data_IF_200053133358
#
_entry.id   IF_200053133358
#
_cell.length_a   1.000
_cell.length_b   1.000
_cell.length_c   1.000
_cell.angle_alpha   90.00
_cell.angle_beta   90.00
_cell.angle_gamma   90.00
#
_symmetry.space_group_name_H-M   'P 1'
#
loop_
_entity.id
_entity.type
_entity.pdbx_description
1 polymer ?
#
# COMPACT_ATOMS: atom_id res chain seq x y z
N UNK A 1 -29.07 2.05 24.72
CA UNK A 1 -29.36 1.58 23.23
C UNK A 1 -28.28 2.21 22.26
N UNK A 2 -28.64 1.89 21.10
CA UNK A 2 -27.60 2.12 20.17
C UNK A 2 -27.73 3.79 19.91
N UNK A 3 -28.66 4.26 20.08
CA UNK A 3 -29.11 6.08 20.01
C UNK A 3 -28.59 6.52 21.13
N UNK A 4 -28.15 6.14 22.20
CA UNK A 4 -27.35 6.51 23.61
C UNK A 4 -25.93 6.22 23.12
N UNK A 5 -25.13 5.20 22.70
CA UNK A 5 -23.86 5.12 22.27
C UNK A 5 -23.56 6.30 21.29
N UNK A 6 -24.70 6.22 20.13
CA UNK A 6 -24.03 7.16 19.37
C UNK A 6 -23.89 8.92 20.12
N UNK A 7 -24.64 8.90 21.16
CA UNK A 7 -24.78 10.41 21.39
C UNK A 7 -23.69 10.73 21.97
N UNK A 8 -23.16 9.62 22.88
CA UNK A 8 -22.31 9.57 23.33
C UNK A 8 -20.29 10.00 22.95
N UNK A 9 -20.29 8.64 21.64
CA UNK A 9 -20.06 9.05 20.48
C UNK A 9 -19.53 10.21 20.12
N UNK A 10 -20.40 10.74 19.77
CA UNK A 10 -20.91 12.01 19.37
C UNK A 10 -20.33 13.65 19.72
N UNK A 11 -20.66 13.12 21.71
CA UNK A 11 -19.67 14.05 22.52
C UNK A 11 -18.18 13.56 22.74
N UNK A 12 -17.51 12.58 21.87
CA UNK A 12 -16.23 12.53 22.17
C UNK A 12 -16.18 11.65 23.43
N UNK A 13 -17.27 10.60 23.80
CA UNK A 13 -17.26 9.72 25.06
C UNK A 13 -16.51 8.48 24.31
N UNK A 14 -15.63 7.73 24.55
CA UNK A 14 -15.36 5.94 23.87
C UNK A 14 -16.51 5.48 24.67
N UNK A 15 -17.36 4.22 23.72
CA UNK A 15 -17.97 3.60 24.46
C UNK A 15 -17.39 1.76 24.02
N UNK A 16 -17.58 1.23 25.34
CA UNK A 16 -17.02 -0.33 25.03
C UNK A 16 -18.44 -0.94 25.25
N UNK A 17 -18.42 -2.17 24.66
CA UNK A 17 -19.10 -3.13 25.04
C UNK A 17 -19.38 -3.85 26.20
N UNK A 18 -18.17 -4.12 26.73
CA UNK A 18 -17.63 -4.88 27.79
C UNK A 18 -16.96 -3.97 28.98
N UNK A 19 -17.22 -4.50 30.04
CA UNK A 19 -16.36 -3.56 31.18
C UNK A 19 -14.66 -3.64 31.02
N UNK A 20 -14.40 -4.98 30.68
CA UNK A 20 -13.27 -5.69 30.50
C UNK A 20 -12.38 -4.84 29.33
N UNK A 21 -12.75 -4.64 28.16
CA UNK A 21 -12.32 -3.88 27.42
C UNK A 21 -12.18 -2.36 27.66
N UNK A 22 -12.97 -1.63 28.33
CA UNK A 22 -13.06 -0.09 28.93
C UNK A 22 -11.91 -0.41 29.69
N UNK A 23 -11.97 -1.14 30.45
CA UNK A 23 -10.64 -1.65 31.74
C UNK A 23 -9.31 -1.51 31.12
N UNK A 24 -9.61 -2.36 29.77
CA UNK A 24 -8.18 -2.63 28.99
C UNK A 24 -7.62 -1.15 28.31
N UNK A 25 -8.69 -1.10 27.75
CA UNK A 25 -8.38 0.80 27.04
C UNK A 25 -7.34 1.45 28.12
N UNK A 26 -7.93 1.89 29.58
CA UNK A 26 -7.83 2.55 30.05
C UNK A 26 -6.74 2.42 30.93
N UNK A 27 -5.80 0.92 30.57
CA UNK A 27 -4.96 0.60 31.47
C UNK A 27 -3.60 0.70 30.16
N UNK A 28 -4.29 0.38 28.99
CA UNK A 28 -3.35 1.17 27.78
C UNK A 28 -2.90 2.80 28.00
N UNK A 29 -3.50 3.50 28.68
CA UNK A 29 -3.63 4.80 28.84
C UNK A 29 -2.59 5.11 29.93
N UNK A 30 -2.88 3.90 30.98
CA UNK A 30 -2.04 4.35 32.09
C UNK A 30 -0.33 4.20 31.96
N UNK A 31 -0.03 3.06 30.76
CA UNK A 31 1.61 2.24 30.29
C UNK A 31 1.90 3.95 29.49
N UNK A 32 1.06 5.04 29.36
CA UNK A 32 2.24 5.98 28.85
C UNK A 32 3.13 6.62 29.73
N UNK A 33 3.13 6.29 30.89
CA UNK A 33 4.09 7.03 32.19
C UNK A 33 5.53 6.26 31.74
N UNK A 34 5.68 5.41 31.21
CA UNK A 34 6.93 4.62 31.17
C UNK A 34 7.73 4.53 30.30
N UNK A 35 6.54 5.26 28.88
CA UNK A 35 7.38 4.84 27.41
C UNK A 35 8.30 6.34 27.45
N UNK A 36 9.49 5.94 27.12
CA UNK A 36 10.44 7.00 26.75
C UNK A 36 9.31 7.78 25.11
N UNK A 37 9.29 8.95 25.64
CA UNK A 37 8.76 9.97 24.12
C UNK A 37 9.90 9.79 23.17
N UNK A 38 9.30 8.84 22.03
CA UNK A 38 10.26 8.92 20.82
C UNK A 38 9.94 10.68 20.33
N UNK A 39 11.12 11.10 20.79
CA UNK A 39 11.00 12.19 19.87
C UNK A 39 11.01 12.81 18.95
N UNK A 40 10.59 11.65 18.18
CA UNK A 40 10.64 12.10 16.41
C UNK A 40 10.63 13.12 16.45
N UNK A 41 11.56 13.87 15.69
CA UNK A 41 11.50 15.20 15.23
C UNK A 41 11.43 15.40 13.45
N UNK A 42 9.80 15.51 13.08
CA UNK A 42 9.30 15.70 11.42
C UNK A 42 10.45 16.72 10.73
N UNK A 43 10.87 15.73 10.27
CA UNK A 43 11.44 16.55 9.19
C UNK A 43 10.52 17.59 7.99
N UNK A 44 10.40 18.94 8.23
CA UNK A 44 9.19 19.83 7.70
C UNK A 44 9.97 19.76 6.46
N UNK A 45 11.06 19.33 5.34
CA UNK A 45 11.21 19.48 4.13
C UNK A 45 11.13 18.70 3.63
N UNK A 46 10.98 17.59 4.15
CA UNK A 46 10.45 15.94 3.36
C UNK A 46 9.28 16.41 3.56
N UNK A 47 8.38 16.46 4.90
CA UNK A 47 6.72 16.43 5.01
C UNK A 47 6.38 17.71 3.85
N UNK A 48 7.40 18.36 3.67
CA UNK A 48 6.20 19.59 2.49
C UNK A 48 6.57 19.14 0.81
N UNK A 49 7.57 18.84 0.79
CA UNK A 49 7.58 17.59 -0.34
C UNK A 49 6.79 16.68 -1.13
N UNK A 50 6.83 15.92 0.52
CA UNK A 50 5.63 14.53 0.46
C UNK A 50 3.92 15.81 0.05
N UNK A 51 3.94 16.78 0.83
CA UNK A 51 2.69 16.98 0.48
C UNK A 51 2.49 17.87 -0.83
N UNK A 52 3.17 18.74 -1.54
CA UNK A 52 3.50 18.85 -2.61
C UNK A 52 3.04 17.61 -3.90
N UNK A 53 4.17 16.46 -3.11
CA UNK A 53 3.61 15.48 -4.62
C UNK A 53 2.49 14.86 -4.34
N UNK A 54 1.83 14.68 -3.07
CA UNK A 54 0.49 14.31 -3.12
C UNK A 54 -1.00 15.34 -3.27
N UNK A 55 0.04 16.79 -3.34
CA UNK A 55 -1.75 17.96 -4.05
C UNK A 55 -2.41 17.57 -4.67
N UNK A 56 -1.94 16.86 -5.52
CA UNK A 56 -2.48 16.55 -7.37
C UNK A 56 -4.01 15.56 -6.86
N UNK A 57 -3.24 14.48 -6.00
CA UNK A 57 -4.63 13.34 -5.69
C UNK A 57 -5.38 13.28 -4.95
N UNK A 58 -6.80 13.15 -5.55
CA UNK A 58 -7.76 12.82 -3.86
C UNK A 58 -8.31 11.22 -4.41
N UNK A 59 -7.50 10.64 -4.08
CA UNK A 59 -7.91 8.97 -4.50
C UNK A 59 -6.63 8.13 -4.44
N UNK A 60 -6.90 6.84 -5.27
CA UNK A 60 -5.58 6.30 -5.41
C UNK A 60 -4.65 6.58 -5.91
N UNK A 61 -3.75 6.36 -5.11
CA UNK A 61 -2.15 7.12 -5.59
C UNK A 61 -1.75 6.41 -6.71
N UNK A 62 -0.98 6.61 -8.03
CA UNK A 62 -0.31 5.63 -8.87
C UNK A 62 1.05 5.16 -8.18
N UNK A 63 1.64 3.87 -8.72
CA UNK A 63 2.14 3.20 -8.15
C UNK A 63 4.22 4.26 -8.15
N UNK A 64 4.02 4.77 -9.17
CA UNK A 64 5.31 5.37 -9.25
C UNK A 64 5.54 6.84 -8.40
N UNK A 65 4.37 7.44 -8.30
CA UNK A 65 4.34 8.98 -7.00
C UNK A 65 4.41 8.10 -5.94
N UNK A 66 4.06 6.97 -5.46
CA UNK A 66 4.14 6.07 -4.24
C UNK A 66 5.32 5.71 -3.73
N UNK A 67 6.07 4.98 -5.24
CA UNK A 67 7.74 4.83 -4.78
C UNK A 67 8.46 5.80 -4.84
N UNK A 68 8.29 7.59 -5.69
CA UNK A 68 8.68 8.62 -4.98
C UNK A 68 8.55 9.02 -3.57
N UNK A 69 7.72 8.94 -3.37
CA UNK A 69 6.77 8.85 -1.55
C UNK A 69 7.94 8.23 -0.97
N UNK A 70 7.81 6.94 -1.23
CA UNK A 70 8.91 6.11 0.11
C UNK A 70 9.82 6.22 0.21
N UNK A 71 10.58 6.70 -1.03
CA UNK A 71 12.17 7.30 -1.40
C UNK A 71 12.63 7.97 -0.57
N UNK A 72 11.30 9.69 -0.64
CA UNK A 72 11.69 10.57 0.48
C UNK A 72 11.71 10.00 1.51
N UNK A 73 11.20 9.32 2.44
CA UNK A 73 11.20 8.55 3.38
C UNK A 73 12.41 7.62 3.75
N UNK A 74 12.85 7.47 2.49
CA UNK A 74 14.31 6.62 2.79
C UNK A 74 13.86 5.21 2.99
N UNK A 75 12.60 4.58 3.06
CA UNK A 75 11.83 3.39 2.76
C UNK A 75 12.53 2.74 1.48
N UNK A 76 13.18 1.75 1.76
CA UNK A 76 13.52 1.02 0.10
C UNK A 76 12.39 0.22 -0.77
N UNK A 77 12.11 0.58 -1.78
CA UNK A 77 11.48 0.01 -2.86
C UNK A 77 12.13 -0.70 -4.05
N UNK A 78 11.09 -1.79 -4.41
CA UNK A 78 11.59 -2.57 -5.73
C UNK A 78 11.89 -1.81 -6.84
N UNK A 79 13.29 -1.60 -7.48
CA UNK A 79 13.34 -1.15 -8.68
C UNK A 79 11.72 -1.52 -9.46
N UNK A 80 11.24 -0.45 -10.21
CA UNK A 80 9.88 -0.66 -11.09
C UNK A 80 10.79 0.39 -12.50
N UNK A 81 9.62 -0.18 -13.42
CA UNK A 81 9.67 1.10 -14.54
C UNK A 81 8.64 0.59 -15.58
N UNK A 82 7.80 1.55 -15.90
CA UNK A 82 6.27 1.23 -16.42
C UNK A 82 6.82 1.29 -18.00
N UNK A 83 6.57 0.35 -18.90
CA UNK A 83 6.78 0.05 -20.37
C UNK A 83 5.35 0.03 -20.58
N UNK A 84 5.49 0.98 -22.56
CA UNK A 84 5.03 0.99 -23.32
C UNK A 84 4.61 0.09 -24.25
N UNK A 85 5.35 -0.63 -24.67
CA UNK A 85 6.32 -1.47 -26.15
C UNK A 85 6.87 -2.47 -25.26
N UNK A 86 6.61 -3.76 -26.09
CA UNK A 86 7.74 -4.94 -25.72
C UNK A 86 9.03 -4.84 -25.39
N UNK A 87 10.15 -4.05 -26.65
CA UNK A 87 11.26 -3.65 -26.32
C UNK A 87 11.46 -2.95 -25.37
N UNK A 88 10.36 -1.76 -24.92
CA UNK A 88 10.93 -1.37 -23.61
C UNK A 88 10.53 -2.32 -22.06
N UNK A 89 10.03 -2.65 -22.39
CA UNK A 89 9.61 -4.35 -21.18
C UNK A 89 10.98 -4.39 -21.29
N UNK A 90 11.68 -5.22 -22.14
CA UNK A 90 12.66 -6.07 -22.37
C UNK A 90 13.94 -5.20 -22.29
N UNK A 91 14.04 -3.76 -22.02
CA UNK A 91 14.83 -3.43 -21.95
C UNK A 91 15.02 -2.93 -20.55
N UNK A 92 13.84 -2.51 -19.71
CA UNK A 92 13.97 -2.37 -18.33
C UNK A 92 14.15 -3.49 -17.76
N UNK A 93 13.49 -4.70 -17.92
CA UNK A 93 13.97 -6.19 -17.42
C UNK A 93 15.24 -6.14 -17.40
N UNK A 94 16.02 -5.65 -18.67
CA UNK A 94 17.88 -6.14 -18.42
C UNK A 94 18.68 -5.16 -18.04
N UNK A 95 17.76 -3.48 -17.30
CA UNK A 95 18.58 -2.68 -16.59
C UNK A 95 18.22 -2.71 -15.13
N UNK A 96 17.13 -3.54 -14.70
CA UNK A 96 16.59 -4.04 -13.49
C UNK A 96 17.60 -5.32 -13.03
N UNK A 97 17.55 -6.19 -13.76
CA UNK A 97 18.08 -7.42 -14.04
C UNK A 97 17.70 -8.24 -13.84
N UNK A 98 17.59 -9.90 -14.21
CA UNK A 98 16.53 -11.14 -14.00
C UNK A 98 16.49 -11.95 -12.80
N UNK A 99 15.46 -12.16 -12.40
CA UNK A 99 14.79 -12.36 -12.48
C UNK A 99 13.65 -10.91 -12.46
N UNK A 100 11.96 -10.85 -12.85
CA UNK A 100 11.67 -9.37 -12.67
C UNK A 100 10.05 -10.06 -12.98
N UNK A 101 8.78 -9.41 -12.57
CA UNK A 101 7.76 -9.19 -12.28
C UNK A 101 7.20 -8.43 -13.46
N UNK A 102 6.27 -8.71 -14.15
CA UNK A 102 5.30 -7.99 -15.16
C UNK A 102 3.96 -7.63 -14.16
N UNK A 103 2.81 -6.53 -14.52
CA UNK A 103 2.36 -6.23 -13.98
C UNK A 103 1.22 -5.32 -14.84
N UNK A 104 0.08 -5.22 -15.07
CA UNK A 104 -0.99 -4.76 -15.54
C UNK A 104 -0.67 -2.87 -14.81
N UNK A 105 -0.65 -2.58 -15.75
CA UNK A 105 -0.57 -0.78 -15.11
C UNK A 105 -1.99 0.07 -15.56
N UNK A 106 -2.49 0.24 -14.51
CA UNK A 106 -4.01 0.81 -14.87
C UNK A 106 -4.23 1.11 -13.01
N UNK A 107 -4.82 2.58 -13.21
CA UNK A 107 -5.07 2.85 -11.75
C UNK A 107 -6.61 2.39 -11.43
N UNK A 108 -7.44 1.60 -12.26
CA UNK A 108 -8.58 1.75 -12.11
C UNK A 108 -8.84 0.16 -11.44
N UNK A 109 -7.46 -0.81 -11.50
CA UNK A 109 -7.09 -1.98 -10.95
C UNK A 109 -6.71 -2.33 -9.30
N UNK A 110 -7.66 -2.56 -8.95
CA UNK A 110 -7.01 -2.23 -7.25
C UNK A 110 -6.41 -4.13 -7.33
N UNK A 111 -6.90 -5.40 -7.77
CA UNK A 111 -6.57 -7.06 -7.46
C UNK A 111 -6.35 -7.30 -9.02
N UNK A 112 -5.23 -6.93 -9.64
CA UNK A 112 -4.35 -6.93 -10.43
C UNK A 112 -4.22 -8.88 -10.93
N UNK A 113 -4.28 -9.44 -9.71
CA UNK A 113 -4.23 -11.03 -9.52
C UNK A 113 -5.30 -11.58 -10.34
N UNK A 114 -6.82 -11.37 -9.65
CA UNK A 114 -7.52 -11.63 -10.24
C UNK A 114 -8.06 -11.89 -11.54
N UNK A 115 -7.61 -10.98 -12.24
CA UNK A 115 -7.55 -10.37 -13.64
C UNK A 115 -6.44 -11.40 -14.53
N UNK A 116 -5.74 -11.93 -14.06
CA UNK A 116 -4.68 -12.45 -14.45
C UNK A 116 -3.46 -11.50 -15.51
N UNK A 117 -3.51 -10.15 -14.60
CA UNK A 117 -2.90 -9.05 -14.45
C UNK A 117 -1.43 -9.35 -14.35
N UNK A 118 -1.05 -10.03 -13.42
CA UNK A 118 0.68 -10.56 -13.55
C UNK A 118 0.97 -11.45 -13.66
N UNK A 119 2.41 -11.42 -14.12
CA UNK A 119 3.25 -12.57 -14.59
C UNK A 119 4.25 -12.59 -13.77
N UNK A 120 4.65 -13.58 -12.20
CA UNK A 120 6.18 -13.33 -11.79
C UNK A 120 7.15 -14.20 -12.04
N UNK A 121 8.36 -14.17 -11.69
CA UNK A 121 9.77 -14.80 -11.26
C UNK A 121 9.69 -15.00 -13.45
N UNK A 122 9.79 -13.79 -14.06
CA UNK A 122 9.96 -13.93 -15.74
C UNK A 122 11.58 -13.82 -15.58
N UNK A 123 12.17 -14.92 -15.93
CA UNK A 123 14.23 -15.09 -15.72
C UNK A 123 15.06 -14.96 -17.28
N UNK A 124 13.84 -14.90 -18.37
CA UNK A 124 14.43 -14.43 -20.12
C UNK A 124 13.61 -13.19 -20.38
N UNK A 125 14.54 -12.73 -21.68
CA UNK A 125 14.00 -11.86 -22.35
C UNK A 125 12.94 -12.44 -23.48
N UNK A 126 12.37 -13.96 -23.77
CA UNK A 126 11.83 -14.67 -24.43
C UNK A 126 10.09 -14.54 -23.30
N UNK A 127 10.39 -14.47 -21.82
CA UNK A 127 9.88 -14.41 -20.77
C UNK A 127 8.67 -13.14 -20.92
N UNK A 128 9.69 -12.36 -20.56
CA UNK A 128 9.22 -10.58 -20.65
C UNK A 128 8.57 -10.50 -21.69
N UNK A 129 8.85 -10.78 -23.19
CA UNK A 129 7.90 -10.76 -24.22
C UNK A 129 6.60 -11.43 -24.23
N UNK A 130 6.35 -12.24 -24.16
CA UNK A 130 5.42 -13.34 -23.42
C UNK A 130 4.39 -12.53 -22.69
N UNK A 131 4.93 -12.41 -21.36
CA UNK A 131 4.25 -11.92 -20.64
C UNK A 131 3.47 -9.99 -21.09
N UNK A 132 4.33 -9.66 -21.60
CA UNK A 132 3.53 -8.23 -22.21
C UNK A 132 2.57 -8.32 -23.04
N UNK A 133 2.85 -8.89 -24.02
CA UNK A 133 2.06 -9.42 -24.88
C UNK A 133 0.46 -10.06 -24.25
N UNK A 134 0.97 -11.01 -23.06
CA UNK A 134 -0.63 -11.34 -22.72
C UNK A 134 -1.23 -10.30 -21.86
N UNK A 135 -0.62 -9.42 -21.08
CA UNK A 135 -0.75 -8.34 -20.09
C UNK A 135 -1.77 -7.03 -20.77
N UNK A 136 -0.99 -7.20 -21.90
CA UNK A 136 -1.43 -6.12 -22.76
C UNK A 136 -2.70 -6.43 -23.76
N UNK A 137 -2.86 -7.69 -24.10
CA UNK A 137 -3.82 -8.04 -24.46
C UNK A 137 -5.04 -7.98 -23.73
N UNK A 138 -5.23 -7.97 -22.41
CA UNK A 138 -6.22 -8.10 -20.95
C UNK A 138 -7.38 -6.96 -21.70
N UNK A 139 -8.49 -7.81 -21.76
CA UNK A 139 -9.73 -6.37 -22.35
C UNK A 139 -10.03 -5.88 -20.53
N UNK A 140 -9.71 -4.51 -20.56
CA UNK A 140 -10.81 -3.68 -19.46
C UNK A 140 -12.02 -3.18 -19.55
N UNK A 141 -12.79 -2.91 -18.39
CA UNK A 141 -14.02 -2.53 -19.16
C UNK A 141 -14.14 -0.73 -19.06
N UNK A 142 -14.20 -0.35 -20.27
CA UNK A 142 -14.17 0.91 -20.25
C UNK A 142 -14.21 1.95 -19.18
N UNK A 143 -13.18 2.75 -18.62
CA UNK A 143 -13.38 3.64 -17.61
C UNK A 143 -12.93 5.27 -18.04
N UNK A 144 -13.13 6.09 -17.33
CA UNK A 144 -12.92 7.12 -17.82
C UNK A 144 -11.77 7.68 -17.91
N UNK A 145 -10.55 6.52 -17.19
CA UNK A 145 -8.95 6.80 -17.27
C UNK A 145 -8.93 5.69 -18.19
N UNK A 146 -9.30 4.74 -18.71
CA UNK A 146 -8.79 3.94 -19.84
C UNK A 146 -8.39 4.50 -20.87
N UNK A 147 -8.09 5.55 -21.34
CA UNK A 147 -7.85 6.46 -22.49
C UNK A 147 -6.25 5.56 -23.35
N UNK A 148 -5.82 4.82 -22.54
CA UNK A 148 -4.14 4.17 -22.79
C UNK A 148 -4.57 2.58 -22.94
N UNK A 149 -3.57 2.29 -24.28
CA UNK A 149 -3.24 0.88 -23.83
C UNK A 149 -2.80 0.29 -22.73
N UNK A 150 -3.10 -0.63 -22.43
CA UNK A 150 -2.45 -1.54 -21.01
C UNK A 150 -0.96 -1.32 -20.85
N UNK A 151 -0.61 -0.29 -19.86
CA UNK A 151 0.86 0.00 -20.08
C UNK A 151 1.15 -1.35 -19.02
N UNK A 152 2.40 -1.75 -18.99
CA UNK A 152 3.37 -3.13 -18.53
C UNK A 152 3.78 -2.55 -17.33
N UNK A 153 3.84 -2.67 -15.92
CA UNK A 153 5.32 -2.69 -15.17
C UNK A 153 6.36 -3.31 -15.01
N UNK A 154 7.60 -3.15 -15.05
CA UNK A 154 8.11 -4.00 -14.66
C UNK A 154 8.89 -3.78 -13.46
N UNK A 155 9.11 -4.86 -12.71
CA UNK A 155 9.20 -4.80 -11.29
C UNK A 155 10.11 -5.79 -11.17
N UNK A 156 11.67 -5.77 -10.27
CA UNK A 156 12.30 -6.44 -9.59
C UNK A 156 11.86 -7.78 -8.96
N UNK A 157 11.89 -8.36 -9.04
CA UNK A 157 11.33 -10.00 -8.03
C UNK A 157 12.13 -9.82 -6.96
N UNK A 158 11.41 -9.75 -5.80
CA UNK A 158 12.16 -10.05 -4.77
C UNK A 158 11.65 -11.85 -4.18
N UNK A 159 12.62 -12.50 -3.99
CA UNK A 159 12.16 -13.22 -3.21
C UNK A 159 11.65 -13.62 -1.87
N UNK A 160 10.93 -14.94 -1.92
CA UNK A 160 10.21 -15.19 -0.78
C UNK A 160 10.82 -14.89 0.40
N UNK A 161 10.14 -13.99 1.35
CA UNK A 161 10.45 -13.71 2.54
C UNK A 161 8.93 -13.29 3.32
N UNK A 162 9.76 -12.79 5.04
CA UNK A 162 8.44 -12.61 5.83
C UNK A 162 7.77 -11.33 5.32
N UNK A 163 6.48 -11.42 5.23
CA UNK A 163 5.95 -10.48 4.90
C UNK A 163 5.13 -9.42 6.09
N UNK A 164 5.03 -8.27 6.17
CA UNK A 164 4.50 -7.34 6.85
C UNK A 164 3.66 -6.21 6.11
N UNK A 165 1.83 -6.39 6.98
CA UNK A 165 1.53 -5.19 6.13
C UNK A 165 1.79 -4.01 7.83
N UNK A 166 1.67 -2.70 6.66
CA UNK A 166 1.46 -1.58 7.79
C UNK A 166 1.07 -0.30 7.13
N UNK A 167 0.08 -0.05 7.68
CA UNK A 167 -1.39 0.57 7.23
C UNK A 167 -1.29 2.00 8.11
N UNK A 168 -2.31 3.04 7.54
CA UNK A 168 -2.56 4.18 8.65
C UNK A 168 -3.98 4.13 7.87
N UNK A 169 -4.86 4.77 9.04
CA UNK A 169 -6.67 5.14 8.67
C UNK A 169 -6.35 6.33 9.85
N UNK A 170 -7.55 7.30 9.55
CA UNK A 170 -7.97 8.72 10.12
C UNK A 170 -9.19 8.34 10.72
N UNK A 171 -9.20 7.70 12.35
CA UNK A 171 -10.68 7.71 13.23
C UNK A 171 -10.99 8.87 13.64
N UNK A 172 -12.06 9.16 13.36
CA UNK A 172 -12.43 10.81 14.03
C UNK A 172 -12.70 10.54 15.64
N UNK A 173 -12.26 9.95 16.18
CA UNK A 173 -12.11 9.83 18.19
C UNK A 173 -10.30 9.82 18.13
N UNK A 174 -9.49 9.13 17.33
CA UNK A 174 -8.28 8.83 18.21
C UNK A 174 -7.01 10.01 17.09
N UNK A 175 -7.50 10.28 16.38
CA UNK A 175 -6.85 10.72 15.50
C UNK A 175 -6.63 10.11 14.02
N UNK A 176 -5.23 9.88 13.62
CA UNK A 176 -4.17 9.14 13.10
C UNK A 176 -3.55 7.61 13.29
N UNK A 177 -3.97 6.82 12.96
CA UNK A 177 -4.20 4.88 13.57
C UNK A 177 -3.04 4.40 12.75
N UNK A 178 -1.69 4.03 13.42
CA UNK A 178 -0.75 2.99 12.43
C UNK A 178 -1.14 1.90 12.84
N UNK A 179 -1.32 0.82 11.94
CA UNK A 179 -1.67 -0.40 11.82
C UNK A 179 -0.29 -1.59 11.50
N UNK A 180 0.19 -2.44 12.48
CA UNK A 180 1.33 -3.20 11.73
C UNK A 180 0.50 -4.46 12.19
N UNK A 181 0.93 -5.75 11.58
CA UNK A 181 0.89 -6.93 11.49
C UNK A 181 1.53 -7.82 10.55
N UNK A 182 1.12 -9.60 10.56
CA UNK A 182 1.73 -10.18 9.32
C UNK A 182 1.13 -10.14 8.22
N UNK A 183 1.74 -9.90 6.62
CA UNK A 183 1.14 -9.97 5.43
C UNK A 183 1.27 -11.37 4.76
N UNK A 184 0.64 -11.27 3.36
CA UNK A 184 0.18 -12.20 3.08
C UNK A 184 -1.26 -13.12 3.82
N UNK A 185 -0.87 -14.40 3.58
CA UNK A 185 -2.25 -15.30 3.86
C UNK A 185 -2.63 -14.94 5.38
N UNK A 186 -1.64 -14.53 5.93
CA UNK A 186 -1.81 -14.10 7.36
C UNK A 186 -2.78 -13.46 7.96
N UNK A 187 -2.73 -12.50 7.29
CA UNK A 187 -3.46 -11.34 7.45
C UNK A 187 -4.84 -11.82 7.45
N UNK A 188 -5.63 -12.40 6.43
CA UNK A 188 -7.17 -12.88 6.42
C UNK A 188 -7.43 -14.34 7.57
N UNK A 189 -6.45 -15.30 7.73
CA UNK A 189 -6.45 -16.04 8.39
C UNK A 189 -6.36 -16.04 9.96
N UNK A 190 -5.32 -15.18 10.53
CA UNK A 190 -4.66 -14.73 12.03
C UNK A 190 -5.74 -13.23 12.12
N UNK A 191 -5.90 -12.52 11.47
CA UNK A 191 -6.35 -11.09 11.52
C UNK A 191 -5.38 -10.55 12.75
N UNK A 192 -4.37 -10.89 12.96
CA UNK A 192 -3.13 -10.21 13.86
C UNK A 192 -2.97 -9.25 13.31
N UNK A 193 -3.58 -8.44 14.21
CA UNK A 193 -3.12 -6.45 13.61
C UNK A 193 -3.14 -5.97 15.08
N UNK A 194 -2.02 -5.03 15.31
CA UNK A 194 -1.92 -4.38 16.22
C UNK A 194 -2.03 -2.85 15.96
N UNK A 195 -2.83 -1.87 16.46
CA UNK A 195 -2.65 -0.65 15.75
C UNK A 195 -2.24 0.06 17.16
N UNK A 196 -1.51 1.49 16.95
CA UNK A 196 -1.49 2.26 18.04
C UNK A 196 -1.64 3.76 17.22
N UNK A 197 -1.57 4.21 18.13
CA UNK A 197 -2.45 5.70 18.43
C UNK A 197 -1.04 7.06 18.04
#
# INVERSE_FOLDING_TARGET
SDLEKQTLQKAGIPCFETPERAAFALSALQDKEGQKENTYTPNKERAAAAQELLSEYKGLIPEDTVQTLFSLYGIPVPQQKVAITEDAAVQIATEIGYPVIAKISSPDIIHKTDIGGVRANLQTEADVRKAFAEISSISLPPTPYSQHPNNVLIQQFLPAGEEFIVGAVRDISFGHLVMAGLGGIYTELLEDTAFRI
#
